data_IF_463017981511
#
_entry.id   IF_463017981511
#
_cell.length_a   1.000
_cell.length_b   1.000
_cell.length_c   1.000
_cell.angle_alpha   90.00
_cell.angle_beta   90.00
_cell.angle_gamma   90.00
#
_symmetry.space_group_name_H-M   'P 1'
#
loop_
_entity.id
_entity.type
_entity.pdbx_description
1 polymer ?
#
# COMPACT_ATOMS: atom_id res chain seq x y z
N UNK A 1 34.29 0.29 -12.25
CA UNK A 1 33.01 -0.48 -11.34
C UNK A 1 32.87 0.77 -10.27
N UNK A 2 32.56 1.84 -10.88
CA UNK A 2 31.70 2.78 -10.04
C UNK A 2 30.30 2.90 -9.60
N UNK A 3 29.81 3.37 -8.65
CA UNK A 3 30.24 4.05 -7.24
C UNK A 3 28.93 4.03 -6.62
N UNK A 4 29.24 3.89 -5.51
CA UNK A 4 27.96 4.08 -4.02
C UNK A 4 27.26 4.00 -5.33
N UNK A 5 26.07 3.31 -4.75
CA UNK A 5 24.78 3.35 -5.01
C UNK A 5 24.01 4.42 -3.61
N UNK A 6 23.62 5.74 -4.10
CA UNK A 6 23.53 6.70 -3.02
C UNK A 6 22.06 5.98 -2.05
N UNK A 7 22.42 5.85 -0.87
CA UNK A 7 21.35 4.74 0.18
C UNK A 7 19.99 5.27 -0.09
N UNK A 8 19.67 7.15 -0.80
CA UNK A 8 18.28 7.28 -0.93
C UNK A 8 17.82 7.12 -2.12
N UNK A 9 18.89 6.85 -3.31
CA UNK A 9 18.24 5.89 -4.72
C UNK A 9 17.78 4.56 -4.06
N UNK A 10 18.84 3.67 -3.21
CA UNK A 10 18.33 2.28 -2.72
C UNK A 10 16.89 2.14 -1.81
N UNK A 11 16.51 3.12 -1.33
CA UNK A 11 15.40 3.10 -0.36
C UNK A 11 14.20 3.80 -0.96
N UNK A 12 14.30 4.40 -2.17
CA UNK A 12 13.40 4.93 -2.73
C UNK A 12 12.98 3.40 -3.86
N UNK A 13 14.42 3.20 -4.29
CA UNK A 13 13.70 1.45 -5.25
C UNK A 13 13.21 0.80 -4.32
N UNK A 14 13.52 0.78 -3.06
CA UNK A 14 12.93 -0.53 -2.35
C UNK A 14 11.21 -0.15 -2.09
N UNK A 15 10.47 1.37 -2.06
CA UNK A 15 9.69 1.48 -1.46
C UNK A 15 9.08 1.74 -3.17
N UNK A 16 9.11 1.52 -4.18
CA UNK A 16 8.91 1.18 -5.02
C UNK A 16 8.50 0.15 -5.63
N UNK A 17 9.19 -0.73 -5.21
CA UNK A 17 9.10 -2.43 -5.54
C UNK A 17 8.04 -2.64 -4.64
N UNK A 18 7.71 -2.19 -3.61
CA UNK A 18 6.94 -2.36 -2.61
C UNK A 18 5.49 -2.03 -2.67
N UNK A 19 5.31 -0.41 -3.43
CA UNK A 19 4.42 0.47 -4.09
C UNK A 19 3.67 -0.72 -5.06
N UNK A 20 4.85 -1.30 -6.17
CA UNK A 20 4.52 -2.22 -7.32
C UNK A 20 3.58 -3.71 -7.09
N UNK A 21 4.18 -4.00 -6.21
CA UNK A 21 3.62 -5.25 -5.46
C UNK A 21 2.41 -4.98 -4.74
N UNK A 22 2.29 -3.89 -4.12
CA UNK A 22 0.81 -3.12 -3.36
C UNK A 22 -0.15 -3.39 -4.48
N UNK A 23 0.10 -2.51 -5.77
CA UNK A 23 -0.34 -2.31 -6.96
C UNK A 23 -1.12 -3.56 -7.89
N UNK A 24 0.19 -4.88 -7.80
CA UNK A 24 -0.09 -6.25 -8.44
C UNK A 24 -1.17 -6.71 -7.40
N UNK A 25 -0.98 -7.05 -6.74
CA UNK A 25 -1.90 -7.85 -5.26
C UNK A 25 -2.57 -7.07 -5.13
N UNK A 26 -3.29 -5.67 -5.75
CA UNK A 26 -4.61 -5.38 -5.64
C UNK A 26 -5.25 -5.11 -6.88
N UNK A 27 -5.02 -5.34 -8.17
CA UNK A 27 -5.36 -5.81 -9.07
C UNK A 27 -5.87 -6.96 -9.23
N UNK A 28 -5.34 -8.46 -8.41
CA UNK A 28 -5.49 -9.68 -8.41
C UNK A 28 -7.03 -9.53 -7.21
N UNK A 29 -6.40 -8.70 -6.43
CA UNK A 29 -7.56 -8.58 -5.17
C UNK A 29 -9.46 -8.27 -5.76
N UNK A 30 -9.20 -7.04 -7.21
CA UNK A 30 -10.38 -6.84 -7.73
C UNK A 30 -10.56 -7.65 -9.03
N UNK A 31 -9.60 -8.76 -9.20
CA UNK A 31 -10.05 -9.82 -9.77
C UNK A 31 -11.15 -11.06 -9.52
N UNK A 32 -10.62 -11.11 -8.33
CA UNK A 32 -11.16 -12.39 -7.43
C UNK A 32 -12.74 -11.61 -7.10
N UNK A 33 -13.74 -12.38 -7.60
CA UNK A 33 -14.88 -12.10 -7.37
C UNK A 33 -15.42 -13.42 -6.86
N UNK A 34 -14.94 -14.50 -7.15
CA UNK A 34 -15.68 -15.67 -6.81
C UNK A 34 -14.92 -16.79 -6.05
N UNK A 35 -14.25 -16.22 -5.49
CA UNK A 35 -13.39 -16.96 -4.50
C UNK A 35 -13.00 -16.38 -3.50
N UNK A 36 -14.19 -16.21 -2.33
CA UNK A 36 -13.57 -15.91 -0.75
C UNK A 36 -12.46 -16.11 -0.02
N UNK A 37 -12.17 -17.13 -0.26
CA UNK A 37 -11.06 -17.76 0.52
C UNK A 37 -9.28 -17.40 -0.16
N UNK A 38 -9.18 -17.47 -1.47
CA UNK A 38 -8.18 -16.49 -1.90
C UNK A 38 -8.05 -14.87 -1.91
N UNK A 39 -9.24 -14.10 -1.91
CA UNK A 39 -9.21 -12.89 -1.21
C UNK A 39 -9.27 -12.56 -0.04
N UNK A 40 -9.68 -13.50 1.54
CA UNK A 40 -9.35 -12.71 2.38
C UNK A 40 -7.87 -12.82 2.24
N UNK A 41 -7.05 -14.25 1.77
CA UNK A 41 -5.59 -14.29 2.06
C UNK A 41 -5.06 -12.32 1.44
N UNK A 42 -5.20 -12.33 0.54
CA UNK A 42 -5.02 -11.01 -0.60
C UNK A 42 -5.57 -9.66 0.05
N UNK A 43 -6.28 -9.78 0.85
CA UNK A 43 -7.16 -8.73 2.00
C UNK A 43 -6.02 -8.63 3.16
N UNK A 44 -5.45 -9.54 3.56
CA UNK A 44 -5.13 -9.24 4.39
C UNK A 44 -3.03 -9.20 4.13
N UNK A 45 -3.09 -9.81 3.16
CA UNK A 45 -1.57 -8.88 2.38
C UNK A 45 -1.74 -7.96 1.73
N UNK A 46 -2.90 -7.10 1.18
CA UNK A 46 -3.12 -5.93 0.97
C UNK A 46 -2.50 -4.70 2.06
N UNK A 47 -3.56 -4.85 3.27
CA UNK A 47 -2.98 -4.50 4.32
C UNK A 47 -1.69 -4.11 5.37
N UNK A 48 -1.43 -5.72 5.29
CA UNK A 48 0.52 -5.85 5.44
C UNK A 48 1.21 -5.07 4.76
N UNK A 49 0.63 -4.47 3.49
CA UNK A 49 1.41 -4.02 2.13
C UNK A 49 1.80 -2.45 2.26
N UNK A 50 0.23 -1.78 2.99
CA UNK A 50 -0.80 -0.82 3.27
C UNK A 50 0.56 -0.23 4.63
N UNK A 51 0.91 -0.88 5.62
CA UNK A 51 1.31 -0.91 7.21
C UNK A 51 2.87 -0.73 6.85
N UNK A 52 3.41 -1.46 5.49
CA UNK A 52 4.99 -1.45 5.56
C UNK A 52 5.39 -0.44 4.54
N UNK A 53 4.33 0.10 3.91
CA UNK A 53 4.41 1.25 2.86
C UNK A 53 4.83 2.47 3.60
N UNK A 54 3.64 2.49 5.10
CA UNK A 54 3.18 3.65 5.53
C UNK A 54 4.95 3.78 6.66
N UNK A 55 5.16 2.31 7.07
CA UNK A 55 6.17 2.24 8.45
C UNK A 55 7.45 3.40 6.85
N UNK A 56 7.58 2.75 6.05
CA UNK A 56 8.88 3.22 4.88
C UNK A 56 9.09 4.65 4.75
N UNK A 57 7.77 4.87 4.04
CA UNK A 57 7.40 6.62 3.56
C UNK A 57 8.06 7.75 5.21
N UNK A 58 7.22 6.82 6.51
CA UNK A 58 7.41 7.73 7.52
C UNK A 58 8.91 7.62 7.61
N UNK A 59 9.42 6.65 8.10
CA UNK A 59 11.08 6.52 8.07
C UNK A 59 11.93 6.78 7.16
N UNK A 60 11.88 6.72 5.82
CA UNK A 60 12.31 7.55 5.31
C UNK A 60 12.03 9.10 4.99
N UNK A 61 10.82 9.45 5.34
CA UNK A 61 10.57 11.25 5.59
C UNK A 61 11.20 11.37 6.39
N UNK A 62 11.78 10.84 7.70
CA UNK A 62 12.26 11.16 8.66
C UNK A 62 13.66 11.23 8.76
N UNK A 63 14.30 9.80 8.24
CA UNK A 63 15.98 10.23 7.50
C UNK A 63 16.10 11.66 6.69
N UNK A 64 15.25 11.63 5.83
CA UNK A 64 15.42 12.73 5.03
C UNK A 64 15.53 14.13 5.82
N UNK A 65 14.41 13.97 6.65
CA UNK A 65 14.64 15.55 6.97
C UNK A 65 16.00 16.01 8.35
N UNK A 66 16.50 14.78 8.27
CA UNK A 66 17.64 14.68 9.36
C UNK A 66 18.58 14.75 8.36
N UNK A 67 18.82 13.81 7.53
CA UNK A 67 20.06 14.08 6.88
C UNK A 67 20.31 15.24 5.77
N UNK A 68 18.73 15.37 4.70
CA UNK A 68 18.99 16.41 3.65
C UNK A 68 17.65 17.49 4.37
N UNK A 69 18.10 18.35 5.06
CA UNK A 69 16.77 19.27 4.94
C UNK A 69 16.69 20.51 3.44
N UNK A 70 17.37 20.32 2.73
CA UNK A 70 17.00 21.03 1.41
C UNK A 70 16.91 20.43 0.39
N UNK A 71 15.50 18.94 1.05
CA UNK A 71 15.28 18.19 -0.12
C UNK A 71 14.18 19.21 -1.18
N UNK A 72 14.26 18.69 -2.29
CA UNK A 72 13.34 19.44 -3.71
C UNK A 72 11.75 19.20 -3.77
N UNK A 73 10.64 20.20 -3.90
CA UNK A 73 9.67 19.68 -3.41
C UNK A 73 9.23 18.92 -4.24
N UNK A 74 10.00 18.47 -5.60
CA UNK A 74 9.46 17.54 -6.34
C UNK A 74 9.82 15.79 -5.61
N UNK A 75 10.21 15.55 -4.89
CA UNK A 75 10.53 14.23 -3.66
C UNK A 75 9.15 14.45 -2.90
N UNK A 76 8.78 15.47 -2.37
CA UNK A 76 7.97 15.48 -1.15
C UNK A 76 6.34 15.37 -1.94
N UNK A 77 6.35 15.80 -3.56
CA UNK A 77 5.24 15.10 -4.25
C UNK A 77 5.18 13.84 -4.34
N UNK A 78 5.88 13.27 -4.78
CA UNK A 78 6.48 11.65 -5.03
C UNK A 78 5.37 10.96 -3.56
N UNK A 79 6.25 11.26 -2.80
CA UNK A 79 5.79 10.96 -1.64
C UNK A 79 4.15 10.77 -1.08
N UNK A 80 4.07 12.36 -1.52
CA UNK A 80 2.30 12.66 -1.23
C UNK A 80 1.15 11.81 -2.29
N UNK A 81 1.68 11.36 -3.19
CA UNK A 81 0.88 10.66 -4.13
C UNK A 81 0.73 9.41 -4.10
N UNK A 82 2.13 8.50 -3.33
CA UNK A 82 2.21 7.18 -2.65
C UNK A 82 0.89 7.29 -1.30
N UNK A 83 1.33 8.43 -0.73
CA UNK A 83 0.51 8.20 0.43
C UNK A 83 -1.12 8.26 0.05
N UNK A 84 -1.42 8.84 -0.85
CA UNK A 84 -2.76 8.98 -1.58
C UNK A 84 -3.44 7.71 -2.16
N UNK A 85 -2.47 7.10 -2.76
CA UNK A 85 -2.63 5.74 -3.24
C UNK A 85 -3.02 4.50 -2.42
N UNK A 86 -2.51 4.79 -1.10
CA UNK A 86 -2.20 3.69 -0.43
C UNK A 86 -3.41 3.94 0.21
N UNK A 87 -3.87 5.04 0.95
CA UNK A 87 -4.94 5.29 1.62
C UNK A 87 -6.44 4.73 0.68
N UNK A 88 -6.23 5.32 -0.62
CA UNK A 88 -7.53 4.65 -1.44
C UNK A 88 -8.18 3.35 -1.37
N UNK A 89 -6.50 2.26 -1.71
CA UNK A 89 -6.44 0.87 -1.92
C UNK A 89 -7.39 0.78 -0.36
N UNK A 90 -6.36 1.02 0.95
CA UNK A 90 -7.20 1.00 2.12
C UNK A 90 -8.61 0.93 2.07
N UNK A 91 -9.36 2.28 2.01
CA UNK A 91 -10.86 2.26 2.18
C UNK A 91 -11.47 1.47 1.23
N UNK A 92 -11.21 1.06 -0.21
CA UNK A 92 -11.03 0.40 -0.74
C UNK A 92 -11.82 -1.47 -0.46
N UNK A 93 -10.67 -1.72 0.02
CA UNK A 93 -10.46 -3.02 0.96
C UNK A 93 -11.57 -2.50 2.16
N UNK A 94 -11.79 -2.15 3.09
CA UNK A 94 -12.15 -1.73 4.39
C UNK A 94 -14.08 -1.67 3.89
N UNK A 95 -14.13 -1.00 2.83
CA UNK A 95 -16.00 -0.89 2.30
C UNK A 95 -16.27 -2.23 1.68
N UNK A 96 -15.08 -2.92 0.52
CA UNK A 96 -15.76 -4.33 0.10
C UNK A 96 -15.58 -5.43 1.41
N UNK A 97 -14.64 -5.46 2.65
CA UNK A 97 -14.57 -6.42 3.61
C UNK A 97 -16.22 -5.72 4.35
N UNK A 98 -16.62 -4.55 4.57
CA UNK A 98 -18.26 -4.26 5.14
C UNK A 98 -19.24 -4.65 4.17
N UNK A 99 -19.31 -4.16 3.29
CA UNK A 99 -20.10 -4.49 2.51
C UNK A 99 -20.85 -6.31 2.26
N UNK A 100 -19.46 -6.95 2.03
CA UNK A 100 -19.72 -8.30 2.46
C UNK A 100 -20.48 -9.00 3.66
N UNK A 101 -19.74 -8.53 4.42
CA UNK A 101 -19.67 -9.01 6.04
C UNK A 101 -21.47 -8.57 6.26
N UNK A 102 -21.98 -7.42 5.64
CA UNK A 102 -23.28 -6.98 5.58
C UNK A 102 -24.31 -7.89 4.54
N UNK A 103 -23.57 -8.61 3.65
CA UNK A 103 -24.44 -9.48 2.32
C UNK A 103 -24.53 -10.99 3.19
N UNK A 104 -23.58 -11.28 4.11
CA UNK A 104 -23.69 -12.53 4.66
C UNK A 104 -24.79 -12.67 5.86
N UNK A 105 -24.50 -11.50 6.53
CA UNK A 105 -25.74 -11.35 8.25
C UNK A 105 -27.23 -11.46 7.42
N UNK A 106 -27.49 -10.75 6.27
CA UNK A 106 -28.56 -10.43 5.67
C UNK A 106 -29.21 -11.91 5.09
N UNK A 107 -28.07 -12.62 4.49
CA UNK A 107 -28.58 -13.92 4.28
C UNK A 107 -28.85 -14.78 5.30
N UNK A 108 -28.32 -14.73 6.90
CA UNK A 108 -28.39 -15.62 7.68
C UNK A 108 -29.88 -15.11 8.71
N UNK A 109 -30.32 -13.95 8.29
CA UNK A 109 -31.81 -13.21 8.88
C UNK A 109 -32.72 -13.85 8.34
N UNK A 110 -32.63 -14.20 6.43
CA UNK A 110 -33.50 -14.76 6.26
C UNK A 110 -33.93 -16.04 5.59
N UNK A 111 -32.84 -16.83 6.37
CA UNK A 111 -33.24 -18.18 6.74
C UNK A 111 -33.90 -18.71 7.91
#
# INVERSE_FOLDING_TARGET
>A
MSSTQDPFYLVKEEIQESIDKLLSSFHQWERIHSDPGEQVHLTKELLASCESIEWQVTAYGAWIKNLHPHMLPQNYSEFSVINASRNCIQEKIHIAVQNRAGQVCNLAQNT
#
